data_IF_056259873754
#
_entry.id   IF_056259873754
#
_cell.length_a   1.000
_cell.length_b   1.000
_cell.length_c   1.000
_cell.angle_alpha   90.00
_cell.angle_beta   90.00
_cell.angle_gamma   90.00
#
_symmetry.space_group_name_H-M   'P 1'
#
loop_
_entity.id
_entity.type
_entity.pdbx_description
1 polymer ?
#
# COMPACT_ATOMS: atom_id res chain seq x y z
N UNK A 1 7.44 -1.21 -58.38
CA UNK A 1 8.05 -0.37 -57.27
C UNK A 1 6.91 -0.01 -56.36
N UNK A 2 7.04 -1.03 -55.57
CA UNK A 2 6.88 -1.00 -53.96
C UNK A 2 7.64 -1.05 -53.28
N UNK A 3 7.67 -0.09 -52.38
CA UNK A 3 9.08 -0.08 -51.42
C UNK A 3 8.60 0.40 -50.09
N UNK A 4 8.90 -0.97 -49.26
CA UNK A 4 9.23 -0.52 -47.51
C UNK A 4 8.17 -0.39 -46.91
N UNK A 5 7.28 -1.83 -46.34
CA UNK A 5 6.60 -2.06 -45.34
C UNK A 5 7.76 -3.02 -44.30
N UNK A 6 8.52 -2.23 -43.92
CA UNK A 6 9.71 -2.35 -43.09
C UNK A 6 9.81 -1.55 -42.50
N UNK A 7 10.54 -1.60 -40.67
CA UNK A 7 11.37 -0.86 -39.62
C UNK A 7 10.50 0.44 -39.06
N UNK A 8 9.62 0.49 -38.56
CA UNK A 8 9.34 1.38 -37.34
C UNK A 8 9.27 0.84 -36.08
N UNK A 9 8.65 0.22 -35.79
CA UNK A 9 8.23 -0.62 -34.75
C UNK A 9 9.93 -1.14 -33.57
N UNK A 10 11.10 -1.46 -34.53
CA UNK A 10 12.61 -1.43 -33.85
C UNK A 10 13.20 -0.41 -33.07
N UNK A 11 12.97 0.67 -33.77
CA UNK A 11 13.95 2.00 -33.17
C UNK A 11 13.11 2.80 -32.20
N UNK A 12 11.96 2.52 -31.88
CA UNK A 12 11.45 2.84 -30.00
C UNK A 12 11.50 2.02 -29.68
N UNK A 13 11.66 0.56 -29.42
CA UNK A 13 12.38 -0.49 -28.56
C UNK A 13 13.88 -0.56 -28.47
N UNK A 14 14.64 -0.22 -29.41
CA UNK A 14 16.26 0.31 -29.14
C UNK A 14 16.53 1.42 -28.42
N UNK A 15 15.47 2.57 -28.17
CA UNK A 15 15.80 3.41 -27.29
C UNK A 15 15.19 3.11 -26.12
N UNK A 16 14.27 2.37 -25.97
CA UNK A 16 13.86 1.96 -24.78
C UNK A 16 14.77 1.17 -23.84
N UNK A 17 15.46 0.31 -24.76
CA UNK A 17 16.33 -0.73 -23.81
C UNK A 17 17.75 0.27 -23.54
N UNK A 18 17.99 1.61 -23.64
CA UNK A 18 19.24 2.04 -23.26
C UNK A 18 19.30 2.97 -21.42
N UNK A 19 17.64 3.35 -21.66
CA UNK A 19 18.07 4.53 -20.62
C UNK A 19 16.29 4.27 -19.60
N UNK A 20 16.03 3.75 -20.25
CA UNK A 20 14.35 4.05 -19.75
C UNK A 20 13.52 2.72 -18.54
N UNK A 21 14.30 1.91 -18.84
CA UNK A 21 14.00 0.69 -18.75
C UNK A 21 14.42 0.13 -16.88
N UNK A 22 15.24 0.22 -16.67
CA UNK A 22 15.95 0.29 -15.02
C UNK A 22 15.45 1.19 -13.93
N UNK A 23 14.89 2.74 -14.66
CA UNK A 23 14.13 3.32 -13.61
C UNK A 23 12.73 2.73 -13.28
N UNK A 24 12.05 2.08 -14.56
CA UNK A 24 10.87 1.94 -14.22
C UNK A 24 10.90 0.67 -13.15
N UNK A 25 11.55 -0.79 -13.09
CA UNK A 25 11.50 -1.27 -12.58
C UNK A 25 11.60 -1.14 -10.68
N UNK A 26 12.87 0.01 -10.44
CA UNK A 26 13.22 1.04 -9.36
C UNK A 26 11.93 1.43 -8.99
N UNK A 27 11.38 2.40 -9.74
CA UNK A 27 10.08 2.79 -9.32
C UNK A 27 9.00 2.12 -8.75
N UNK A 28 8.80 0.80 -9.49
CA UNK A 28 7.55 -0.01 -9.37
C UNK A 28 8.14 -0.84 -8.17
N UNK A 29 9.39 -1.16 -8.04
CA UNK A 29 9.75 -1.70 -6.74
C UNK A 29 9.73 -1.00 -5.28
N UNK A 30 10.54 0.72 -5.49
CA UNK A 30 10.19 1.18 -4.80
C UNK A 30 8.84 1.97 -3.96
N UNK A 31 8.13 2.04 -5.05
CA UNK A 31 6.41 2.40 -4.40
C UNK A 31 5.78 1.02 -3.61
N UNK A 32 5.74 -0.04 -4.25
CA UNK A 32 5.77 -1.37 -3.88
C UNK A 32 6.46 -2.07 -2.10
N UNK A 33 7.63 -1.61 -2.36
CA UNK A 33 8.21 -1.51 -0.65
C UNK A 33 7.26 -0.18 0.17
N UNK A 34 7.21 1.14 0.02
CA UNK A 34 6.84 1.77 1.05
C UNK A 34 5.59 1.54 1.47
N UNK A 35 4.56 1.18 0.40
CA UNK A 35 3.15 0.69 0.85
C UNK A 35 3.38 -0.16 1.31
N UNK A 36 3.71 -1.65 1.49
CA UNK A 36 4.12 -2.48 1.64
C UNK A 36 4.83 -2.31 3.41
N UNK A 37 5.53 -1.24 3.84
CA UNK A 37 6.37 -0.92 4.89
C UNK A 37 5.13 -0.70 5.93
N UNK A 38 4.40 0.85 5.25
CA UNK A 38 3.18 1.34 5.98
C UNK A 38 1.91 -0.11 6.19
N UNK A 39 1.79 -0.52 5.42
CA UNK A 39 0.47 -2.11 5.78
C UNK A 39 1.47 -2.66 7.12
N UNK A 40 2.79 -3.43 6.94
CA UNK A 40 3.43 -4.17 7.76
C UNK A 40 3.35 -3.40 9.39
N UNK A 41 3.85 -2.40 9.19
CA UNK A 41 3.53 -1.51 10.60
C UNK A 41 2.05 -1.23 11.19
N UNK A 42 1.39 -1.10 10.25
CA UNK A 42 -0.46 -1.02 10.94
C UNK A 42 -0.50 -2.60 11.37
N UNK A 43 -0.38 -3.49 10.69
CA UNK A 43 -0.52 -4.96 11.02
C UNK A 43 0.04 -5.26 12.36
N UNK A 44 1.68 -5.24 12.19
CA UNK A 44 2.28 -5.63 13.62
C UNK A 44 1.71 -4.73 14.83
N UNK A 45 1.52 -3.81 14.60
CA UNK A 45 0.73 -2.77 15.80
C UNK A 45 -0.92 -3.70 15.93
N UNK A 46 -1.35 -3.67 15.30
CA UNK A 46 -2.84 -4.66 15.03
C UNK A 46 -2.76 -6.06 15.97
N UNK A 47 -1.80 -6.66 15.16
CA UNK A 47 -1.74 -7.98 15.87
C UNK A 47 -1.17 -8.19 17.00
N UNK A 48 -0.15 -7.34 17.68
CA UNK A 48 -0.43 -7.17 19.27
C UNK A 48 -1.05 -6.95 20.19
N UNK A 49 -2.32 -6.14 19.61
CA UNK A 49 -3.25 -6.06 20.26
C UNK A 49 -4.94 -7.23 20.02
N UNK A 50 -4.57 -8.14 19.38
CA UNK A 50 -5.08 -9.16 18.96
C UNK A 50 -4.67 -10.57 19.68
N UNK A 51 -3.71 -9.92 20.84
CA UNK A 51 -2.72 -11.46 21.29
C UNK A 51 -2.04 -12.12 20.37
N UNK A 52 -1.72 -12.12 19.43
CA UNK A 52 -0.80 -12.51 18.84
C UNK A 52 -1.20 -13.78 17.59
N UNK A 53 -2.62 -13.80 17.60
CA UNK A 53 -3.75 -14.52 17.17
C UNK A 53 -3.41 -14.89 15.94
N UNK A 54 -2.71 -13.54 15.41
CA UNK A 54 -2.08 -13.68 13.78
C UNK A 54 -0.66 -13.14 13.48
N UNK A 55 0.36 -13.78 13.24
CA UNK A 55 1.41 -13.54 12.92
C UNK A 55 1.89 -12.51 11.81
N UNK A 56 2.48 -11.74 11.79
CA UNK A 56 2.81 -10.64 10.78
C UNK A 56 3.75 -11.51 9.87
N UNK A 57 4.42 -12.70 10.08
CA UNK A 57 5.19 -13.52 9.42
C UNK A 57 4.29 -14.72 8.23
N UNK A 58 3.03 -14.79 8.79
CA UNK A 58 2.20 -15.57 7.96
C UNK A 58 1.45 -14.87 7.29
N UNK A 59 0.84 -14.33 7.72
CA UNK A 59 0.34 -12.70 6.70
C UNK A 59 1.06 -12.36 5.86
N UNK A 60 2.54 -11.91 5.97
CA UNK A 60 2.93 -11.44 4.72
C UNK A 60 3.54 -12.64 4.06
N UNK A 61 3.78 -13.79 4.37
CA UNK A 61 3.69 -15.25 3.29
C UNK A 61 2.24 -15.24 2.40
N UNK A 62 1.73 -15.17 3.20
CA UNK A 62 0.01 -15.49 2.93
C UNK A 62 -0.09 -14.51 1.93
N UNK A 63 0.12 -13.26 2.05
CA UNK A 63 0.03 -12.03 0.60
C UNK A 63 0.81 -12.17 -0.04
N UNK A 64 1.98 -12.37 -0.18
CA UNK A 64 2.69 -12.89 -1.49
C UNK A 64 2.51 -14.24 -2.05
N UNK A 65 1.80 -15.43 -1.54
CA UNK A 65 0.94 -16.18 -2.18
C UNK A 65 -0.38 -15.99 -3.02
N UNK A 66 -0.85 -14.86 -2.46
CA UNK A 66 -1.81 -14.54 -3.19
C UNK A 66 -2.34 -13.28 -3.75
N UNK A 67 -1.03 -12.45 -3.78
CA UNK A 67 -0.55 -11.49 -4.88
C UNK A 67 0.13 -12.20 -6.02
N UNK A 68 0.52 -13.78 -6.02
CA UNK A 68 1.44 -14.42 -6.84
C UNK A 68 0.01 -14.84 -7.86
N UNK A 69 -1.05 -15.51 -6.75
CA UNK A 69 -2.01 -16.47 -7.51
C UNK A 69 -2.77 -15.47 -8.01
N UNK A 70 -3.21 -13.98 -7.48
CA UNK A 70 -3.64 -13.05 -8.37
C UNK A 70 -3.07 -12.38 -9.51
N UNK A 71 -1.63 -12.56 -9.61
CA UNK A 71 -1.09 -12.09 -10.86
C UNK A 71 -1.10 -13.15 -11.91
N UNK A 72 -0.96 -14.51 -11.78
CA UNK A 72 -1.25 -15.63 -12.26
C UNK A 72 -2.19 -15.58 -12.96
N UNK A 73 -3.90 -15.78 -12.39
CA UNK A 73 -4.61 -16.14 -12.61
C UNK A 73 -6.23 -14.30 -13.28
N UNK A 74 -5.94 -13.56 -12.79
CA UNK A 74 -6.36 -12.52 -13.05
C UNK A 74 -6.34 -11.95 -14.50
N UNK A 75 -7.37 -11.59 -15.11
CA UNK A 75 -7.96 -11.12 -16.33
C UNK A 75 -7.30 -9.63 -16.55
N UNK A 76 -7.11 -8.47 -15.38
CA UNK A 76 -6.58 -7.32 -15.46
C UNK A 76 -5.16 -7.73 -14.67
N UNK A 77 -4.18 -7.89 -15.43
CA UNK A 77 -2.53 -8.15 -15.05
C UNK A 77 -2.00 -7.22 -14.06
N UNK A 78 -2.32 -5.54 -14.62
CA UNK A 78 -1.70 -4.70 -13.69
C UNK A 78 -2.36 -4.46 -12.29
N UNK A 79 -3.22 -5.31 -12.16
CA UNK A 79 -4.04 -4.67 -10.61
C UNK A 79 -3.07 -5.63 -9.77
N UNK A 80 -2.64 -4.85 -8.36
CA UNK A 80 -1.58 -5.55 -7.36
C UNK A 80 -3.06 -5.56 -6.16
N UNK A 81 -2.98 -6.57 -5.82
CA UNK A 81 -3.77 -6.94 -4.30
C UNK A 81 -3.07 -7.00 -3.39
N UNK A 82 -3.70 -6.99 -2.18
CA UNK A 82 -3.24 -6.78 -0.88
C UNK A 82 -4.55 -5.87 0.27
N UNK A 83 -3.72 -5.60 1.18
CA UNK A 83 -4.35 -5.32 2.61
C UNK A 83 -4.56 -3.51 2.33
N UNK A 84 -5.64 -3.39 2.91
CA UNK A 84 -5.88 -2.12 2.54
C UNK A 84 -6.20 -1.08 4.24
N UNK A 85 -6.18 -0.04 4.33
CA UNK A 85 -6.36 0.35 5.98
C UNK A 85 -8.17 0.36 6.47
N UNK A 86 -8.52 0.37 5.27
CA UNK A 86 -10.55 0.44 5.69
C UNK A 86 -10.49 -1.51 6.21
N UNK A 87 -9.63 -2.28 5.48
CA UNK A 87 -10.29 -3.84 5.87
C UNK A 87 -9.29 -4.10 7.61
N UNK A 88 -8.28 -3.19 7.40
CA UNK A 88 -7.59 -3.73 8.63
C UNK A 88 -8.31 -3.32 9.59
N UNK A 89 -9.47 -1.97 9.87
CA UNK A 89 -9.75 -1.67 10.75
C UNK A 89 -11.04 -2.60 10.85
N UNK A 90 -11.90 -2.96 9.68
CA UNK A 90 -12.88 -3.94 9.68
C UNK A 90 -12.46 -5.34 10.80
N UNK A 91 -11.24 -5.42 10.26
CA UNK A 91 -10.49 -6.99 11.25
C UNK A 91 -10.17 -6.24 12.61
N UNK A 92 -10.11 -5.46 12.86
CA UNK A 92 -10.18 -4.62 14.50
C UNK A 92 -11.60 -4.98 14.98
N UNK A 93 -12.58 -4.19 14.42
CA UNK A 93 -13.85 -4.03 14.68
C UNK A 93 -14.53 -5.98 14.82
N UNK A 94 -13.81 -6.58 13.97
CA UNK A 94 -14.30 -7.96 14.10
C UNK A 94 -13.90 -8.85 14.61
N UNK A 95 -12.94 -8.21 15.66
CA UNK A 95 -11.56 -8.88 17.07
C UNK A 95 -12.76 -8.13 18.07
N UNK A 96 -12.78 -6.93 18.20
CA UNK A 96 -14.13 -6.48 19.51
C UNK A 96 -14.96 -6.68 19.08
N UNK A 97 -15.71 -7.43 18.05
CA UNK A 97 -17.33 -8.39 18.27
C UNK A 97 -16.94 -9.95 18.77
N UNK A 98 -16.17 -10.24 18.22
CA UNK A 98 -15.78 -11.80 18.79
C UNK A 98 -15.30 -11.68 20.34
N UNK A 99 -14.81 -10.93 20.61
CA UNK A 99 -14.44 -10.86 22.00
C UNK A 99 -15.68 -10.27 22.87
N UNK A 100 -16.53 -9.36 22.44
CA UNK A 100 -17.91 -9.07 23.12
C UNK A 100 -18.44 -10.20 23.30
N UNK A 101 -18.83 -10.95 22.28
CA UNK A 101 -19.81 -11.84 21.90
C UNK A 101 -19.34 -13.19 22.24
N UNK A 102 -17.94 -13.37 22.47
CA UNK A 102 -17.50 -14.76 23.29
C UNK A 102 -17.27 -15.92 21.89
N UNK A 103 -17.32 -15.28 20.28
CA UNK A 103 -17.40 -16.03 19.80
C UNK A 103 -15.80 -16.21 19.24
N UNK A 104 -15.09 -17.43 18.91
CA UNK A 104 -13.91 -17.50 18.24
C UNK A 104 -13.59 -16.71 16.81
N UNK A 105 -12.71 -15.93 17.12
CA UNK A 105 -12.37 -14.76 16.00
C UNK A 105 -12.06 -15.87 14.78
N UNK A 106 -11.35 -16.52 15.04
CA UNK A 106 -10.78 -17.83 13.42
C UNK A 106 -12.01 -18.24 12.76
N UNK A 107 -12.48 -18.78 13.74
CA UNK A 107 -13.90 -19.52 12.75
C UNK A 107 -15.15 -18.62 12.03
N UNK A 108 -15.38 -17.17 13.19
CA UNK A 108 -15.91 -16.33 12.43
C UNK A 108 -15.22 -15.73 11.23
N UNK A 109 -13.97 -15.27 11.08
CA UNK A 109 -13.22 -15.14 9.53
C UNK A 109 -13.65 -15.77 8.53
N UNK A 110 -13.69 -16.82 8.75
CA UNK A 110 -13.71 -18.45 7.47
C UNK A 110 -15.61 -18.37 7.35
N UNK A 111 -16.11 -17.95 7.93
CA UNK A 111 -17.59 -17.89 7.69
C UNK A 111 -17.67 -16.44 6.62
N UNK A 112 -17.29 -15.52 7.36
CA UNK A 112 -17.21 -14.15 6.49
C UNK A 112 -16.83 -14.33 5.29
N UNK A 113 -15.31 -15.22 4.74
CA UNK A 113 -14.96 -15.31 3.45
C UNK A 113 -15.92 -16.67 2.90
N UNK A 114 -16.93 -17.28 3.54
CA UNK A 114 -17.80 -18.54 3.06
C UNK A 114 -18.95 -17.17 2.12
N UNK A 115 -19.31 -16.14 3.52
CA UNK A 115 -19.75 -15.16 2.48
C UNK A 115 -19.49 -14.42 1.55
N UNK A 116 -18.68 -14.37 1.49
CA UNK A 116 -17.56 -13.18 0.79
C UNK A 116 -17.75 -14.06 -0.74
N UNK A 117 -17.46 -15.26 -1.03
CA UNK A 117 -17.78 -15.99 -1.85
C UNK A 117 -18.70 -16.15 -2.45
N UNK A 118 -20.31 -16.58 -1.89
CA UNK A 118 -21.42 -16.19 -2.45
C UNK A 118 -22.01 -15.43 -2.81
N UNK A 119 -21.25 -14.20 -1.74
CA UNK A 119 -22.08 -12.86 -2.52
C UNK A 119 -21.52 -12.35 -3.94
N UNK A 120 -19.87 -13.14 -3.68
CA UNK A 120 -19.26 -12.31 -5.02
C UNK A 120 -19.80 -13.18 -6.43
N UNK A 121 -19.73 -14.26 -5.91
CA UNK A 121 -20.86 -15.38 -7.16
C UNK A 121 -21.95 -14.69 -7.75
N UNK A 122 -23.25 -14.34 -6.52
CA UNK A 122 -23.93 -13.60 -7.27
C UNK A 122 -24.23 -12.15 -7.90
N UNK A 123 -22.80 -11.68 -6.95
CA UNK A 123 -22.69 -10.64 -8.26
C UNK A 123 -22.22 -10.48 -9.63
N UNK A 124 -21.43 -11.31 -9.30
CA UNK A 124 -20.82 -11.41 -11.29
C UNK A 124 -22.01 -12.29 -12.09
N UNK A 125 -22.74 -13.40 -11.48
CA UNK A 125 -23.97 -13.73 -11.74
C UNK A 125 -25.13 -12.88 -12.63
N UNK A 126 -25.42 -11.60 -11.48
CA UNK A 126 -26.65 -10.79 -11.82
C UNK A 126 -25.77 -10.03 -12.78
N UNK A 127 -24.51 -9.67 -13.08
CA UNK A 127 -24.17 -8.58 -14.07
C UNK A 127 -24.09 -7.24 -12.53
N UNK A 128 -24.11 -7.65 -11.65
CA UNK A 128 -24.29 -6.22 -10.77
C UNK A 128 -22.65 -5.46 -10.74
N UNK A 129 -21.76 -6.03 -11.54
CA UNK A 129 -20.53 -5.25 -11.75
C UNK A 129 -20.79 -4.43 -12.86
N UNK A 130 -21.77 -4.37 -13.73
CA UNK A 130 -22.05 -2.62 -14.77
C UNK A 130 -23.00 -2.12 -13.70
N UNK A 131 -22.76 -2.01 -12.40
CA UNK A 131 -22.82 -0.69 -11.49
C UNK A 131 -21.85 -0.21 -11.53
N UNK A 132 -20.72 -0.59 -11.58
CA UNK A 132 -19.44 0.45 -11.68
C UNK A 132 -19.03 1.21 -12.72
N UNK A 133 -19.85 1.05 -14.17
CA UNK A 133 -19.86 1.88 -14.72
C UNK A 133 -20.76 2.97 -14.42
N UNK A 134 -21.37 2.87 -13.82
CA UNK A 134 -22.27 3.87 -13.25
C UNK A 134 -22.22 5.60 -12.54
N UNK A 135 -20.37 5.27 -11.75
CA UNK A 135 -19.71 5.74 -11.28
C UNK A 135 -19.32 6.68 -11.71
N UNK A 136 -19.29 8.27 -11.83
CA UNK A 136 -18.87 9.34 -12.82
C UNK A 136 -17.53 9.85 -11.97
N UNK A 137 -17.25 10.94 -12.67
CA UNK A 137 -15.84 11.38 -12.30
C UNK A 137 -15.80 11.89 -10.74
N UNK A 138 -17.22 12.16 -10.98
CA UNK A 138 -17.51 13.61 -9.51
C UNK A 138 -17.49 12.05 -8.10
N UNK A 139 -18.21 11.60 -8.34
CA UNK A 139 -18.31 10.66 -7.45
C UNK A 139 -16.27 9.67 -7.13
N UNK A 140 -15.94 9.83 -8.00
CA UNK A 140 -14.63 9.52 -7.76
C UNK A 140 -13.42 10.71 -6.95
N UNK A 141 -13.92 11.83 -7.70
CA UNK A 141 -13.35 12.81 -7.05
C UNK A 141 -13.64 12.80 -5.57
N UNK A 142 -14.61 13.01 -4.97
CA UNK A 142 -15.35 13.00 -3.44
C UNK A 142 -14.59 11.96 -3.01
N UNK A 143 -14.58 10.79 -3.70
CA UNK A 143 -14.10 9.34 -2.88
C UNK A 143 -12.40 9.83 -2.55
N UNK A 144 -11.61 9.90 -3.54
CA UNK A 144 -10.35 10.23 -3.53
C UNK A 144 -9.95 11.26 -1.95
N UNK A 145 -10.74 12.64 -2.43
CA UNK A 145 -10.47 13.59 -1.35
C UNK A 145 -11.03 13.17 0.30
N UNK A 146 -11.99 11.98 0.23
CA UNK A 146 -12.81 11.53 1.55
C UNK A 146 -10.95 10.37 2.09
N UNK A 147 -10.39 9.80 0.93
CA UNK A 147 -9.27 9.15 1.50
C UNK A 147 -8.09 9.72 1.53
N UNK A 148 -7.76 11.08 0.69
CA UNK A 148 -6.91 11.88 1.37
C UNK A 148 -7.04 12.67 2.57
N UNK A 149 -8.26 12.39 2.60
CA UNK A 149 -8.78 13.59 4.58
C UNK A 149 -8.71 12.13 5.39
N UNK A 150 -8.86 10.94 5.46
CA UNK A 150 -8.59 10.28 6.57
C UNK A 150 -6.74 9.87 6.43
N UNK A 151 -6.08 9.61 5.76
CA UNK A 151 -5.06 9.79 5.50
C UNK A 151 -4.35 10.72 6.19
N UNK A 152 -4.48 11.99 6.27
CA UNK A 152 -3.87 12.94 6.99
C UNK A 152 -4.35 12.61 8.30
N UNK A 153 -5.42 12.90 8.77
CA UNK A 153 -5.92 13.15 9.58
C UNK A 153 -5.22 11.50 10.38
N UNK A 154 -5.08 10.32 9.93
CA UNK A 154 -4.33 9.02 10.85
C UNK A 154 -2.95 8.77 10.62
N UNK A 155 -2.24 10.14 10.04
CA UNK A 155 -0.74 10.55 9.93
C UNK A 155 -0.88 11.54 11.17
N UNK A 156 -1.37 12.59 11.51
CA UNK A 156 -1.46 13.72 12.88
C UNK A 156 -2.24 12.68 14.48
N UNK A 157 -3.01 11.58 14.20
CA UNK A 157 -3.57 10.72 15.36
C UNK A 157 -2.23 9.90 15.73
N UNK A 158 -1.58 9.56 14.37
CA UNK A 158 -0.22 8.76 15.32
C UNK A 158 1.04 9.64 15.89
N UNK A 159 0.43 10.69 15.29
CA UNK A 159 1.65 12.07 15.60
C UNK A 159 1.75 11.93 16.86
N UNK A 160 0.42 12.46 17.33
CA UNK A 160 -0.14 12.71 18.81
C UNK A 160 0.16 11.57 20.11
N UNK A 161 -0.27 10.18 19.08
CA UNK A 161 0.14 8.86 20.28
C UNK A 161 1.57 9.05 20.16
N UNK A 162 2.67 9.14 19.31
CA UNK A 162 4.15 9.31 19.90
C UNK A 162 4.17 9.82 21.05
N UNK A 163 3.69 11.32 21.12
CA UNK A 163 4.08 12.75 21.70
C UNK A 163 3.15 12.21 23.73
N UNK A 164 1.76 11.17 23.13
CA UNK A 164 1.43 10.69 24.69
C UNK A 164 2.13 9.56 25.14
N UNK A 165 2.86 8.64 24.14
CA UNK A 165 3.97 7.66 24.77
C UNK A 165 5.20 8.21 25.09
N UNK A 166 5.76 8.99 24.54
CA UNK A 166 6.92 9.86 25.05
C UNK A 166 6.98 11.45 25.42
N UNK A 167 5.87 11.61 26.31
CA UNK A 167 6.03 12.97 26.93
C UNK A 167 7.05 13.40 27.11
N UNK A 168 7.16 15.10 26.75
CA UNK A 168 8.35 16.16 27.11
C UNK A 168 7.94 16.85 28.46
N UNK A 169 8.96 15.59 29.43
CA UNK A 169 9.29 15.90 30.86
C UNK A 169 10.82 16.45 30.86
N UNK A 170 10.32 17.55 31.58
CA UNK A 170 12.26 17.64 32.17
C UNK A 170 13.11 16.59 32.74
N UNK A 171 12.89 15.76 33.54
CA UNK A 171 13.26 14.90 34.53
C UNK A 171 12.69 13.32 33.21
N UNK A 172 13.85 12.68 33.16
CA UNK A 172 14.00 11.46 32.30
C UNK A 172 14.54 10.20 33.34
N UNK A 173 13.91 9.08 33.86
CA UNK A 173 14.65 8.25 34.94
C UNK A 173 15.55 7.28 33.75
N UNK A 174 16.53 7.61 33.68
CA UNK A 174 18.28 6.58 32.68
C UNK A 174 17.94 5.32 33.70
N UNK A 175 17.34 4.48 33.87
CA UNK A 175 17.94 2.62 34.31
C UNK A 175 19.27 2.86 33.74
N UNK A 176 20.16 3.34 34.30
CA UNK A 176 21.86 2.93 33.98
C UNK A 176 22.14 1.67 35.11
N UNK A 177 22.47 0.32 34.04
CA UNK A 177 22.72 -1.06 34.65
C UNK A 177 23.90 -0.55 34.79
N UNK A 178 24.14 -0.27 36.14
CA UNK A 178 25.24 -0.26 37.17
C UNK A 178 25.13 -0.81 38.56
N UNK A 179 25.89 -1.73 38.61
CA UNK A 179 26.15 -2.87 39.69
C UNK A 179 25.70 -2.56 41.20
N UNK A 180 24.57 -3.34 41.11
CA UNK A 180 25.10 -3.09 43.29
C UNK A 180 24.11 -2.23 43.66
N UNK A 181 22.85 -2.43 44.46
CA UNK A 181 22.61 -1.91 45.77
C UNK A 181 22.83 -0.31 46.45
N UNK A 182 21.05 0.10 46.44
CA UNK A 182 21.18 0.82 47.52
C UNK A 182 19.42 1.45 47.23
N UNK A 183 19.29 1.35 48.46
CA UNK A 183 17.54 1.63 48.68
C UNK A 183 17.26 3.06 48.30
N UNK A 184 16.14 2.95 47.48
CA UNK A 184 15.48 4.22 47.35
C UNK A 184 14.49 3.82 46.95
N UNK A 185 13.11 4.71 47.33
CA UNK A 185 12.02 4.55 48.28
C UNK A 185 11.41 4.51 46.63
N UNK A 186 9.89 3.29 46.82
CA UNK A 186 9.29 2.76 45.48
C UNK A 186 8.77 3.95 45.84
N UNK A 187 8.80 4.93 44.46
CA UNK A 187 7.64 5.76 43.67
C UNK A 187 6.85 5.52 42.63
N UNK A 188 5.56 5.24 43.08
CA UNK A 188 4.69 4.50 41.91
C UNK A 188 4.98 4.99 40.93
N UNK A 189 4.68 4.82 39.72
CA UNK A 189 5.52 5.66 38.76
C UNK A 189 4.07 4.83 38.31
N UNK A 190 3.27 5.77 37.75
CA UNK A 190 2.34 5.32 37.22
C UNK A 190 2.58 4.48 35.61
N UNK A 191 2.36 3.14 35.35
CA UNK A 191 3.03 2.87 34.28
C UNK A 191 1.28 3.36 33.52
N UNK A 192 1.58 4.09 32.40
CA UNK A 192 0.82 4.51 31.50
C UNK A 192 1.30 3.24 30.77
N UNK A 193 -0.42 2.65 31.06
CA UNK A 193 -0.52 1.17 29.52
C UNK A 193 -0.70 2.09 28.54
N UNK A 194 0.15 1.93 27.40
CA UNK A 194 -0.24 2.05 26.37
C UNK A 194 -0.91 1.52 25.74
N UNK A 195 -2.08 1.58 24.63
CA UNK A 195 -2.41 0.28 24.08
C UNK A 195 -1.99 -0.63 23.18
N UNK A 196 -0.55 -0.97 23.76
CA UNK A 196 0.45 -1.57 22.99
C UNK A 196 1.01 -2.53 23.84
N UNK A 197 1.05 -3.36 23.97
CA UNK A 197 1.08 -4.24 25.51
C UNK A 197 2.92 -4.39 25.49
N UNK A 198 3.58 -3.82 25.42
CA UNK A 198 5.28 -3.27 25.52
C UNK A 198 5.85 -2.28 26.79
N UNK A 199 5.98 -2.29 27.90
CA UNK A 199 6.54 -1.17 29.00
C UNK A 199 7.27 -0.35 28.41
N UNK A 200 6.79 0.49 27.43
CA UNK A 200 8.39 1.19 26.61
C UNK A 200 8.30 2.36 28.18
N UNK A 201 9.73 2.37 28.83
CA UNK A 201 9.86 3.84 29.07
C UNK A 201 9.80 4.90 28.49
N UNK A 202 9.86 5.68 28.81
CA UNK A 202 9.16 7.36 27.89
C UNK A 202 11.02 7.55 28.01
N UNK A 203 11.03 8.10 26.54
CA UNK A 203 12.52 8.30 26.02
C UNK A 203 12.58 9.62 25.71
N UNK A 204 13.51 10.57 26.24
CA UNK A 204 14.03 12.08 25.85
C UNK A 204 14.04 11.90 24.37
N UNK A 205 12.87 13.13 23.67
CA UNK A 205 13.53 13.65 22.43
C UNK A 205 12.75 12.73 21.39
N UNK A 206 12.38 11.70 21.71
CA UNK A 206 12.15 10.29 20.71
C UNK A 206 10.64 11.49 19.66
N UNK A 207 10.21 12.05 20.81
CA UNK A 207 8.90 12.92 19.96
C UNK A 207 9.27 13.76 18.85
N UNK A 208 10.24 14.67 19.56
CA UNK A 208 10.85 16.01 19.08
C UNK A 208 11.29 15.04 17.77
N UNK A 209 12.40 14.36 17.59
CA UNK A 209 12.56 13.78 16.48
C UNK A 209 11.84 12.93 15.61
N UNK A 210 10.71 12.14 15.63
CA UNK A 210 9.59 12.19 15.40
C UNK A 210 8.79 13.18 14.44
N UNK A 211 8.58 13.92 15.30
CA UNK A 211 7.90 15.42 14.77
C UNK A 211 9.01 16.00 13.23
N UNK A 212 10.09 16.27 13.44
CA UNK A 212 11.43 16.59 12.55
C UNK A 212 11.50 15.76 11.38
N UNK A 213 11.35 14.36 11.66
CA UNK A 213 11.25 13.47 10.39
C UNK A 213 10.03 13.79 9.44
N UNK A 214 8.77 13.36 10.26
CA UNK A 214 7.78 13.54 9.33
C UNK A 214 7.43 14.88 9.04
N UNK A 215 7.71 15.88 9.24
CA UNK A 215 7.21 16.99 8.55
C UNK A 215 8.67 17.58 7.91
N UNK A 216 10.09 17.24 8.31
CA UNK A 216 11.35 17.15 7.03
C UNK A 216 11.23 16.06 5.62
N UNK A 217 10.69 15.16 5.53
CA UNK A 217 10.29 14.27 5.04
C UNK A 217 9.39 14.76 3.71
N UNK A 218 7.75 15.15 4.69
CA UNK A 218 6.97 16.25 3.83
C UNK A 218 7.74 17.00 3.21
N UNK A 219 8.81 18.33 3.43
CA UNK A 219 8.73 18.46 2.82
C UNK A 219 9.77 18.71 1.29
N UNK A 220 10.80 17.89 2.27
CA UNK A 220 11.83 17.66 1.25
C UNK A 220 10.72 16.58 -0.12
N UNK A 221 10.14 15.87 0.17
CA UNK A 221 8.92 15.30 -0.90
C UNK A 221 8.47 16.38 -1.48
N UNK A 222 7.85 17.74 -1.14
CA UNK A 222 7.17 18.27 -1.76
C UNK A 222 7.97 19.33 -2.58
N UNK A 223 9.17 19.94 -2.10
CA UNK A 223 9.90 20.26 -2.82
C UNK A 223 10.48 19.65 -3.95
N UNK A 224 11.15 18.36 -3.73
CA UNK A 224 11.35 17.13 -5.03
C UNK A 224 10.20 16.96 -6.08
N UNK A 225 8.77 17.02 -5.55
CA UNK A 225 7.58 16.77 -6.60
C UNK A 225 7.55 18.14 -7.33
N UNK A 226 7.93 19.44 -6.87
CA UNK A 226 8.18 20.97 -7.41
C UNK A 226 8.90 20.77 -8.79
N UNK A 227 10.14 20.48 -7.96
CA UNK A 227 11.55 20.48 -8.66
C UNK A 227 11.33 19.87 -9.84
N UNK A 228 10.77 18.54 -10.01
CA UNK A 228 10.71 17.74 -11.01
C UNK A 228 10.10 18.82 -12.07
N UNK A 229 9.02 19.62 -12.01
CA UNK A 229 8.28 20.25 -13.02
C UNK A 229 9.36 21.52 -13.50
N UNK A 230 10.48 21.69 -12.93
CA UNK A 230 11.36 22.56 -13.13
C UNK A 230 11.92 22.55 -14.78
N UNK A 231 12.76 23.47 -15.05
CA UNK A 231 13.31 23.64 -16.45
C UNK A 231 15.08 22.68 -15.99
N UNK A 232 15.21 22.83 -15.15
CA UNK A 232 16.18 23.13 -14.46
C UNK A 232 17.21 21.39 -14.54
N UNK A 233 16.15 20.37 -14.12
CA UNK A 233 17.08 18.88 -14.21
C UNK A 233 15.91 18.19 -15.27
N UNK A 234 16.73 17.33 -15.71
CA UNK A 234 16.31 16.04 -16.87
C UNK A 234 15.25 15.34 -15.43
N UNK A 235 14.29 14.52 -16.44
CA UNK A 235 13.02 14.31 -15.85
C UNK A 235 13.51 12.95 -15.46
N UNK A 236 14.97 12.30 -15.01
CA UNK A 236 14.98 11.10 -14.63
C UNK A 236 15.71 11.09 -13.20
N UNK A 237 15.19 12.04 -12.53
CA UNK A 237 14.84 11.86 -10.80
C UNK A 237 14.04 12.43 -10.25
N UNK A 238 12.96 12.86 -11.18
CA UNK A 238 11.69 13.07 -10.87
C UNK A 238 10.13 12.26 -10.85
N UNK A 239 10.74 10.76 -10.84
CA UNK A 239 9.21 9.99 -11.02
C UNK A 239 9.52 8.84 -9.99
N UNK A 240 10.47 9.35 -8.97
CA UNK A 240 10.11 8.81 -7.40
C UNK A 240 9.40 9.86 -6.88
N UNK A 241 8.73 10.31 -7.11
CA UNK A 241 7.96 10.99 -6.34
C UNK A 241 6.05 10.36 -6.25
N UNK A 242 5.52 9.74 -4.72
CA UNK A 242 4.28 9.18 -4.53
C UNK A 242 3.68 9.56 -5.24
N UNK A 243 2.39 9.42 -5.97
CA UNK A 243 1.29 9.54 -7.02
C UNK A 243 0.14 9.03 -5.99
N UNK A 244 -0.19 9.96 -4.80
CA UNK A 244 -1.93 9.55 -4.21
C UNK A 244 -2.98 9.90 -5.14
N UNK A 245 -3.24 8.64 -5.31
CA UNK A 245 -4.80 8.42 -6.17
C UNK A 245 -5.36 7.45 -5.42
N UNK A 246 -6.34 7.38 -4.72
CA UNK A 246 -7.32 6.77 -4.52
C UNK A 246 -8.46 6.97 -4.33
N UNK A 247 -9.62 5.85 -5.29
CA UNK A 247 -9.92 4.59 -4.50
C UNK A 247 -10.85 4.38 -6.33
N UNK A 248 -10.39 4.29 -7.10
CA UNK A 248 -11.33 3.27 -8.23
C UNK A 248 -10.26 2.63 -8.95
N UNK A 249 -9.33 1.57 -8.31
CA UNK A 249 -8.19 1.01 -9.12
C UNK A 249 -8.64 0.74 -10.71
N UNK A 250 -9.75 0.03 -10.16
CA UNK A 250 -10.19 -0.95 -11.41
C UNK A 250 -10.85 -0.15 -12.62
N UNK A 251 -11.51 1.07 -12.19
CA UNK A 251 -12.04 1.86 -13.69
C UNK A 251 -11.56 3.17 -13.91
N UNK A 252 -9.98 3.13 -13.20
CA UNK A 252 -9.34 4.14 -13.33
C UNK A 252 -8.03 3.57 -14.43
N UNK A 253 -8.02 2.34 -13.95
CA UNK A 253 -7.03 1.55 -15.55
C UNK A 253 -7.95 1.26 -16.02
N UNK A 254 -8.84 0.95 -16.56
CA UNK A 254 -10.10 0.59 -17.55
C UNK A 254 -10.07 2.11 -18.32
N UNK A 255 -9.58 3.57 -17.87
CA UNK A 255 -9.93 5.13 -18.50
C UNK A 255 -9.28 4.49 -20.02
N UNK A 256 -10.47 5.26 -20.80
CA UNK A 256 -9.66 4.91 -22.04
C UNK A 256 -8.73 5.89 -22.64
N UNK A 257 -8.55 6.94 -21.86
CA UNK A 257 -7.23 7.86 -21.94
C UNK A 257 -5.70 7.04 -21.86
N UNK A 258 -5.89 6.13 -21.67
CA UNK A 258 -4.85 5.42 -20.81
C UNK A 258 -4.23 4.13 -22.25
N UNK A 259 -5.52 4.29 -23.78
CA UNK A 259 -5.19 3.23 -24.36
C UNK A 259 -4.65 1.71 -24.25
N UNK A 260 -5.09 1.46 -23.66
CA UNK A 260 -4.94 -0.41 -23.13
C UNK A 260 -5.85 -0.77 -24.39
N UNK A 261 -4.39 -1.94 -24.76
CA UNK A 261 -4.95 -2.93 -25.72
C UNK A 261 -6.18 -4.24 -25.22
N UNK A 262 -5.59 -4.64 -24.27
CA UNK A 262 -6.02 -6.06 -24.06
C UNK A 262 -7.70 -5.40 -23.08
N UNK A 263 -8.77 -6.43 -23.29
CA UNK A 263 -9.77 -5.94 -22.28
C UNK A 263 -9.76 -6.53 -21.02
N UNK A 264 -10.49 -5.44 -20.25
CA UNK A 264 -10.53 -6.01 -18.53
C UNK A 264 -12.06 -7.40 -18.29
N UNK A 265 -11.46 -7.63 -17.27
CA UNK A 265 -12.18 -9.35 -17.07
C UNK A 265 -12.76 -9.06 -15.62
N UNK A 266 -13.48 -7.88 -15.44
CA UNK A 266 -14.10 -7.15 -13.97
C UNK A 266 -14.88 -8.43 -13.47
N UNK A 267 -15.94 -9.04 -14.29
CA UNK A 267 -16.75 -10.62 -13.20
C UNK A 267 -15.66 -11.48 -13.14
N UNK A 268 -14.57 -11.75 -13.33
CA UNK A 268 -13.85 -12.78 -13.45
C UNK A 268 -12.29 -12.01 -12.30
N UNK A 269 -12.12 -11.05 -12.11
CA UNK A 269 -11.10 -10.50 -11.23
C UNK A 269 -12.01 -10.52 -9.53
N UNK A 270 -13.43 -9.95 -9.47
CA UNK A 270 -14.17 -10.32 -8.37
C UNK A 270 -14.20 -11.94 -7.83
N UNK A 271 -14.45 -12.69 -8.70
CA UNK A 271 -14.82 -13.99 -8.04
C UNK A 271 -13.30 -14.36 -7.87
N UNK A 272 -12.38 -14.35 -8.65
CA UNK A 272 -11.05 -14.64 -8.04
C UNK A 272 -10.65 -13.74 -6.53
N UNK A 273 -11.05 -12.59 -6.23
CA UNK A 273 -10.60 -12.13 -5.30
C UNK A 273 -11.34 -12.67 -4.26
N UNK A 274 -13.08 -13.15 -4.38
CA UNK A 274 -13.69 -13.44 -3.09
C UNK A 274 -13.05 -14.93 -2.70
N UNK A 275 -12.47 -15.15 -3.99
CA UNK A 275 -12.21 -16.89 -3.50
C UNK A 275 -11.01 -17.19 -2.79
N UNK A 276 -9.97 -15.91 -3.51
CA UNK A 276 -8.22 -15.72 -2.63
C UNK A 276 -8.94 -14.79 -0.95
N UNK A 277 -10.17 -14.35 -1.07
CA UNK A 277 -10.32 -14.35 0.44
C UNK A 277 -10.90 -15.40 1.19
N UNK A 278 -11.66 -16.01 0.70
CA UNK A 278 -11.84 -17.54 1.50
C UNK A 278 -10.83 -18.31 1.78
N UNK A 279 -9.51 -18.60 0.68
CA UNK A 279 -8.44 -18.98 1.26
C UNK A 279 -8.26 -18.03 2.50
N UNK A 280 -7.71 -16.96 2.41
CA UNK A 280 -7.32 -16.26 3.47
C UNK A 280 -8.19 -16.36 5.02
N UNK A 281 -9.48 -16.46 4.66
CA UNK A 281 -9.56 -16.74 6.09
C UNK A 281 -9.75 -17.94 6.32
N UNK A 282 -9.39 -19.15 5.71
CA UNK A 282 -9.04 -20.28 6.24
C UNK A 282 -7.85 -20.18 7.01
N UNK A 283 -6.57 -19.91 6.34
CA UNK A 283 -5.13 -19.76 6.99
C UNK A 283 -5.12 -18.64 7.85
N UNK A 284 -6.05 -18.15 8.54
CA UNK A 284 -5.87 -16.77 9.54
C UNK A 284 -5.67 -15.71 8.93
N UNK A 285 -5.27 -15.67 7.36
CA UNK A 285 -5.09 -14.17 7.10
C UNK A 285 -5.95 -13.06 7.07
N UNK A 286 -5.37 -12.06 6.90
CA UNK A 286 -6.53 -10.67 6.65
C UNK A 286 -6.76 -10.72 5.01
N UNK A 287 -8.26 -10.03 4.95
CA UNK A 287 -8.57 -10.11 3.34
C UNK A 287 -7.65 -9.16 3.22
N UNK A 288 -8.15 -9.43 1.85
CA UNK A 288 -6.88 -8.95 0.72
C UNK A 288 -8.12 -7.92 -0.74
N UNK A 289 -7.14 -6.72 -0.72
CA UNK A 289 -8.33 -5.89 -2.04
C UNK A 289 -7.58 -5.44 -2.71
N UNK A 290 -8.10 -5.06 -3.99
CA UNK A 290 -7.21 -4.32 -4.96
C UNK A 290 -6.55 -2.89 -4.20
N UNK A 291 -5.57 -2.83 -4.21
CA UNK A 291 -4.41 -1.50 -3.54
C UNK A 291 -4.41 -0.71 -4.99
N UNK A 292 -5.11 0.62 -4.30
CA UNK A 292 -5.71 1.46 -5.96
C UNK A 292 -4.49 2.50 -5.52
N UNK A 293 -3.44 2.65 -5.21
CA UNK A 293 -2.02 3.85 -5.13
C UNK A 293 -0.95 3.50 -5.77
N UNK A 294 -0.92 1.89 -5.20
CA UNK A 294 0.21 0.43 -5.64
C UNK A 294 -0.10 0.87 -7.22
N UNK A 295 -1.29 0.05 -7.38
CA UNK A 295 -2.13 -0.08 -8.81
C UNK A 295 -1.50 0.65 -10.14
N UNK A 296 -1.94 1.93 -9.20
CA UNK A 296 -2.05 3.25 -10.41
C UNK A 296 -0.59 3.72 -10.78
N UNK A 297 0.65 3.54 -9.48
CA UNK A 297 1.88 3.86 -9.81
C UNK A 297 2.17 2.93 -10.82
N UNK A 298 2.13 1.60 -10.10
CA UNK A 298 2.62 0.21 -11.38
C UNK A 298 2.41 0.83 -12.97
N UNK A 299 1.00 0.92 -12.84
CA UNK A 299 0.59 1.40 -14.01
C UNK A 299 1.24 2.34 -14.96
N UNK A 300 1.31 3.25 -14.13
CA UNK A 300 2.05 4.83 -14.25
C UNK A 300 3.63 4.64 -14.65
N UNK A 301 4.39 3.40 -14.18
CA UNK A 301 5.56 3.39 -14.58
C UNK A 301 5.35 2.27 -15.83
N UNK A 302 4.67 1.48 -15.90
CA UNK A 302 4.67 0.68 -17.64
C UNK A 302 3.80 1.47 -17.98
N UNK A 303 3.37 3.21 -18.30
CA UNK A 303 2.77 3.83 -19.50
C UNK A 303 3.89 4.67 -20.53
N UNK A 304 3.76 4.29 -21.77
CA UNK A 304 4.85 4.71 -22.55
C UNK A 304 3.87 6.46 -22.98
N UNK A 305 4.78 7.47 -23.15
CA UNK A 305 4.90 8.72 -23.12
C UNK A 305 5.26 9.25 -24.75
N UNK A 306 4.35 10.08 -25.48
CA UNK A 306 5.07 10.35 -26.91
C UNK A 306 6.23 11.00 -26.68
N UNK A 307 6.76 10.84 -27.37
CA UNK A 307 8.57 11.34 -28.09
C UNK A 307 8.12 12.73 -28.44
N UNK A 308 7.26 13.13 -29.41
CA UNK A 308 7.24 13.65 -31.05
C UNK A 308 6.20 14.86 -30.50
N UNK A 309 6.74 16.00 -29.79
CA UNK A 309 5.72 16.89 -28.92
C UNK A 309 6.00 18.28 -29.44
N UNK A 310 5.52 19.26 -29.83
CA UNK A 310 5.62 20.95 -29.77
C UNK A 310 6.34 21.78 -28.61
N UNK A 311 7.06 21.77 -28.59
CA UNK A 311 8.02 22.43 -26.85
C UNK A 311 6.32 23.16 -26.33
N UNK A 312 6.15 23.01 -25.23
CA UNK A 312 5.21 23.16 -23.96
C UNK A 312 3.73 22.32 -24.00
N UNK A 313 3.64 21.55 -24.89
CA UNK A 313 2.36 20.33 -24.92
C UNK A 313 2.54 19.37 -23.70
N UNK A 314 1.36 18.84 -22.70
CA UNK A 314 1.72 17.99 -21.96
C UNK A 314 1.93 16.61 -22.79
N UNK A 315 2.79 15.63 -22.17
CA UNK A 315 2.67 14.67 -23.10
C UNK A 315 1.67 13.54 -23.18
N UNK A 316 1.27 13.44 -24.21
CA UNK A 316 0.16 12.12 -24.44
C UNK A 316 0.06 11.05 -24.34
N UNK A 317 -0.60 10.34 -23.66
CA UNK A 317 -0.28 9.04 -23.58
C UNK A 317 -0.71 7.83 -24.83
N UNK A 318 0.60 7.16 -25.18
CA UNK A 318 0.90 6.37 -26.36
C UNK A 318 0.07 4.82 -26.14
N UNK A 319 -0.16 4.40 -25.08
CA UNK A 319 -0.60 3.40 -24.00
C UNK A 319 0.72 2.66 -23.49
N UNK A 320 -0.08 2.09 -22.53
CA UNK A 320 0.81 0.99 -21.32
C UNK A 320 1.09 -0.39 -21.63
N UNK A 321 2.20 -0.82 -21.63
CA UNK A 321 2.78 -2.33 -21.68
C UNK A 321 1.86 -3.05 -20.42
N UNK A 322 1.00 -3.84 -20.87
CA UNK A 322 0.25 -4.89 -19.94
C UNK A 322 1.17 -6.28 -19.75
N UNK A 323 1.60 -6.33 -18.50
CA UNK A 323 2.88 -7.41 -18.20
C UNK A 323 2.29 -7.97 -16.48
N UNK A 324 2.57 -9.33 -16.80
CA UNK A 324 2.04 -10.33 -15.74
C UNK A 324 3.48 -9.65 -14.65
N UNK A 325 4.78 -10.03 -15.36
CA UNK A 325 5.90 -10.19 -14.98
C UNK A 325 6.07 -9.39 -13.65
N UNK A 326 5.80 -8.21 -13.87
CA UNK A 326 6.24 -7.41 -12.30
C UNK A 326 5.75 -7.46 -11.61
N UNK A 327 4.23 -7.83 -11.55
CA UNK A 327 3.61 -8.53 -10.21
C UNK A 327 3.90 -9.20 -9.71
N UNK A 328 4.26 -10.34 -10.45
CA UNK A 328 4.69 -11.45 -9.92
C UNK A 328 6.15 -11.30 -9.32
N UNK A 329 6.86 -10.82 -9.84
CA UNK A 329 8.87 -10.28 -9.48
C UNK A 329 8.38 -9.30 -8.14
N UNK A 330 7.46 -8.66 -8.34
CA UNK A 330 7.07 -7.63 -7.32
C UNK A 330 6.39 -8.42 -5.76
N UNK A 331 5.88 -9.70 -5.67
CA UNK A 331 5.38 -10.48 -5.27
C UNK A 331 6.29 -11.68 -4.57
N UNK A 332 7.88 -11.62 -4.93
CA UNK A 332 8.17 -12.14 -4.71
C UNK A 332 9.39 -11.74 -3.89
N UNK A 333 9.76 -10.55 -4.40
CA UNK A 333 10.39 -9.82 -3.73
C UNK A 333 9.97 -9.21 -2.59
N UNK A 334 8.62 -9.20 -2.36
CA UNK A 334 8.10 -8.40 -1.18
C UNK A 334 8.23 -9.22 -0.15
N UNK A 335 8.97 -11.25 0.04
CA UNK A 335 9.44 -12.05 1.25
C UNK A 335 10.70 -11.27 1.90
N UNK A 336 11.52 -11.25 0.78
CA UNK A 336 13.05 -10.83 0.85
C UNK A 336 13.13 -9.00 1.55
N UNK A 337 12.38 -8.40 0.83
CA UNK A 337 12.13 -6.63 1.82
C UNK A 337 11.75 -6.73 3.46
N UNK A 338 10.97 -7.75 3.51
CA UNK A 338 10.49 -8.38 5.04
C UNK A 338 11.84 -7.69 5.67
N UNK A 339 12.34 -8.50 5.91
CA UNK A 339 13.89 -8.60 7.05
C UNK A 339 14.30 -6.88 6.70
N UNK A 340 14.33 -6.28 5.78
CA UNK A 340 14.56 -4.88 5.75
C UNK A 340 14.21 -3.82 6.11
N UNK A 341 12.50 -4.01 6.29
CA UNK A 341 11.29 -3.02 6.75
C UNK A 341 11.90 -2.68 8.52
N UNK A 342 12.60 -3.62 9.42
CA UNK A 342 12.72 -3.29 10.89
C UNK A 342 13.67 -2.12 10.81
N UNK A 343 14.11 -1.38 9.35
CA UNK A 343 15.11 -0.45 9.42
C UNK A 343 14.40 0.87 9.41
N UNK A 344 13.56 0.69 9.16
CA UNK A 344 12.51 2.50 8.31
C UNK A 344 12.02 2.77 9.30
N UNK A 345 12.34 4.03 10.07
CA UNK A 345 11.74 4.78 11.12
C UNK A 345 10.13 4.70 10.84
N UNK A 346 9.65 4.65 11.82
CA UNK A 346 7.50 4.45 11.99
C UNK A 346 7.34 6.20 11.43
N UNK A 347 8.38 7.11 11.86
CA UNK A 347 7.99 8.46 11.82
C UNK A 347 8.05 8.83 10.36
N UNK A 348 8.90 7.84 9.55
CA UNK A 348 9.02 8.82 7.87
C UNK A 348 7.96 7.89 6.98
N UNK A 349 7.43 7.05 7.26
CA UNK A 349 6.06 6.61 6.71
C UNK A 349 4.97 7.14 7.12
#
# INVERSE_FOLDING_TARGET
>A
METNGEKIGGKGEKIWRKEGGKGIWQHCIWQHFADKTKYWREFEEDGDQMNNLIGVGETLLISCVNGLLFALFACQPLLIVGATGPLIIFHMSLYHFAKTYELDFLSLRVWIGVWMTVFGLLVAAFEAVAIVKKFTRFTEEIFSTLVCLIFIYESFVKLIAIFQTHPLISEYVIMTEENGQTNGTPTNTTTTTAPYGLETLPQPNTALLSMILMFGTFIITFKLKHFRNSKFLGRSVGDFGVPIKENICHLILSKPERNMTKGSGFHFDIVLSCFINLVCGVFGAPFMGPVCVRTVSHTSALTVMSSTQAPGESPKIEGVKEQRLSAIVVSILSVLLGCVLNLVPKAVL
#
